data_IF_649654579203
#
_entry.id   IF_649654579203
#
_cell.length_a   1.000
_cell.length_b   1.000
_cell.length_c   1.000
_cell.angle_alpha   90.00
_cell.angle_beta   90.00
_cell.angle_gamma   90.00
#
_symmetry.space_group_name_H-M   'P 1'
#
loop_
_entity.id
_entity.type
_entity.pdbx_description
1 polymer ?
#
# COMPACT_ATOMS: atom_id res chain seq x y z
N UNK A 1 10.43 -11.91 8.70
CA UNK A 1 12.31 -11.49 8.19
C UNK A 1 12.91 -10.89 7.24
N UNK A 2 13.27 -10.11 6.96
CA UNK A 2 13.52 -9.04 5.88
C UNK A 2 14.58 -10.59 5.06
N UNK A 3 13.81 -10.57 3.94
CA UNK A 3 14.27 -11.20 2.86
C UNK A 3 15.95 -11.41 2.74
N UNK A 4 15.92 -12.09 2.46
CA UNK A 4 18.16 -12.26 2.38
C UNK A 4 18.06 -11.58 0.87
N UNK A 5 19.19 -10.55 1.16
CA UNK A 5 19.65 -9.44 0.27
C UNK A 5 20.07 -10.35 -1.28
N UNK A 6 19.07 -10.77 -1.95
CA UNK A 6 18.84 -10.99 -3.31
C UNK A 6 20.52 -10.58 -3.73
N UNK A 7 21.42 -11.26 -4.30
CA UNK A 7 22.27 -10.16 -5.37
C UNK A 7 21.95 -9.63 -6.20
N UNK A 8 22.30 -8.15 -6.42
CA UNK A 8 21.14 -7.73 -7.31
C UNK A 8 21.44 -8.38 -8.53
N UNK A 9 22.10 -8.49 -8.95
CA UNK A 9 22.10 -9.16 -10.50
C UNK A 9 21.26 -10.20 -10.68
N UNK A 10 20.49 -10.90 -9.79
CA UNK A 10 19.63 -12.17 -9.62
C UNK A 10 17.99 -11.10 -10.12
N UNK A 11 18.16 -10.20 -8.98
CA UNK A 11 17.07 -9.30 -8.74
C UNK A 11 16.77 -8.70 -10.15
N UNK A 12 17.23 -7.78 -11.09
CA UNK A 12 17.60 -7.05 -12.53
C UNK A 12 17.43 -8.18 -13.22
N UNK A 13 17.83 -9.13 -13.20
CA UNK A 13 17.31 -10.73 -14.34
C UNK A 13 15.89 -10.55 -14.05
N UNK A 14 15.70 -11.18 -12.93
CA UNK A 14 14.13 -11.86 -12.71
C UNK A 14 13.05 -10.86 -12.60
N UNK A 15 13.35 -9.64 -12.05
CA UNK A 15 12.21 -8.71 -11.68
C UNK A 15 12.00 -7.26 -12.70
N UNK A 16 12.98 -6.92 -13.60
CA UNK A 16 13.64 -5.90 -13.97
C UNK A 16 13.02 -6.30 -15.60
N UNK A 17 12.67 -4.71 -16.58
CA UNK A 17 13.22 -4.76 -17.96
C UNK A 17 14.73 -4.77 -18.05
N UNK A 18 15.08 -5.69 -19.00
CA UNK A 18 16.47 -5.76 -19.47
C UNK A 18 16.63 -4.72 -20.58
N UNK A 19 16.97 -3.48 -20.47
CA UNK A 19 17.75 -2.30 -20.98
C UNK A 19 19.08 -2.42 -21.04
N UNK A 20 19.72 -3.44 -20.68
CA UNK A 20 21.23 -3.81 -20.98
C UNK A 20 22.30 -2.39 -20.36
N UNK A 21 23.48 -2.79 -20.36
CA UNK A 21 24.43 -1.59 -19.54
C UNK A 21 24.45 -0.82 -21.05
N UNK A 22 23.69 0.61 -21.17
CA UNK A 22 23.58 1.73 -22.33
C UNK A 22 25.01 2.43 -22.17
N UNK A 23 26.00 2.33 -23.54
CA UNK A 23 27.21 2.88 -23.12
C UNK A 23 28.20 1.60 -23.02
N UNK A 24 29.29 2.14 -23.42
CA UNK A 24 31.12 1.68 -23.26
C UNK A 24 31.90 2.15 -22.64
N UNK A 25 32.77 1.82 -22.22
CA UNK A 25 34.36 2.14 -21.86
C UNK A 25 34.96 1.92 -22.90
N UNK A 26 35.60 2.68 -23.57
CA UNK A 26 36.87 3.24 -24.52
C UNK A 26 37.51 2.48 -24.52
N UNK A 27 38.14 1.32 -25.32
CA UNK A 27 39.24 0.09 -25.18
C UNK A 27 40.47 0.55 -24.76
N UNK A 28 40.72 1.83 -24.90
CA UNK A 28 41.71 2.18 -24.55
C UNK A 28 41.97 3.04 -22.87
N UNK A 29 40.94 2.96 -22.25
CA UNK A 29 41.12 2.83 -20.79
C UNK A 29 41.43 2.33 -19.95
N UNK A 30 42.95 2.22 -19.66
CA UNK A 30 43.52 1.47 -18.79
C UNK A 30 43.38 1.66 -17.46
N UNK A 31 42.95 2.79 -16.88
CA UNK A 31 42.41 2.86 -15.57
C UNK A 31 41.58 2.14 -14.66
N UNK A 32 41.92 2.16 -13.35
CA UNK A 32 40.49 1.99 -12.58
C UNK A 32 39.40 2.57 -12.73
N UNK A 33 38.45 1.93 -12.82
CA UNK A 33 36.40 2.70 -12.76
C UNK A 33 36.04 2.16 -11.71
N UNK A 34 35.06 2.75 -11.45
CA UNK A 34 34.06 2.21 -10.19
C UNK A 34 32.55 2.01 -11.23
N UNK A 35 32.17 1.21 -10.80
CA UNK A 35 31.14 0.79 -10.83
C UNK A 35 30.13 0.64 -9.30
N UNK A 36 29.02 1.21 -9.93
CA UNK A 36 27.96 1.31 -8.73
C UNK A 36 26.92 1.07 -9.23
N UNK A 37 25.70 0.04 -8.26
CA UNK A 37 24.34 -0.29 -8.00
C UNK A 37 23.84 0.46 -7.37
N UNK A 38 22.63 0.70 -7.29
CA UNK A 38 21.58 0.68 -6.42
C UNK A 38 20.04 -0.01 -6.95
N UNK A 39 19.89 -0.34 -5.53
CA UNK A 39 18.51 -1.32 -6.18
C UNK A 39 17.11 -1.19 -5.04
N UNK A 40 16.06 -0.61 -5.08
CA UNK A 40 14.79 -0.95 -4.09
C UNK A 40 13.69 -0.98 -4.72
N UNK A 41 12.78 -2.32 -4.57
CA UNK A 41 11.58 -1.99 -4.85
C UNK A 41 10.40 -1.33 -4.10
N UNK A 42 10.91 -1.37 -2.64
CA UNK A 42 9.86 -1.11 -1.76
C UNK A 42 9.82 0.52 -0.98
N UNK A 43 10.72 1.18 -1.73
CA UNK A 43 10.65 2.52 -1.21
C UNK A 43 11.14 3.77 -1.83
N UNK A 44 10.11 4.75 -1.65
CA UNK A 44 10.43 5.86 -2.56
C UNK A 44 9.94 6.64 -1.78
N UNK A 45 10.68 7.87 -1.39
CA UNK A 45 11.07 8.38 -2.79
C UNK A 45 12.24 8.52 -3.79
N UNK A 46 12.61 8.21 -4.83
CA UNK A 46 13.17 7.86 -5.54
C UNK A 46 14.24 9.61 -5.82
N UNK A 47 15.12 9.79 -5.53
CA UNK A 47 15.49 11.40 -6.18
C UNK A 47 16.89 10.59 -7.20
N UNK A 48 17.19 11.48 -8.56
CA UNK A 48 17.98 11.10 -9.53
C UNK A 48 18.26 12.60 -9.86
N UNK A 49 19.15 13.07 -9.96
CA UNK A 49 20.27 13.98 -10.13
C UNK A 49 21.07 13.65 -11.14
N UNK A 50 21.53 14.35 -12.17
CA UNK A 50 22.72 14.24 -13.03
C UNK A 50 23.38 15.71 -13.33
N UNK A 51 24.96 15.62 -13.16
CA UNK A 51 25.48 17.27 -14.03
C UNK A 51 25.87 16.63 -15.42
N UNK A 52 25.03 16.94 -16.03
CA UNK A 52 25.30 16.68 -17.63
C UNK A 52 25.43 15.32 -17.89
N UNK A 53 26.65 14.63 -18.68
CA UNK A 53 27.17 13.53 -18.64
C UNK A 53 27.90 12.90 -17.72
N UNK A 54 28.77 13.90 -16.70
CA UNK A 54 30.02 13.76 -16.25
C UNK A 54 29.68 12.96 -14.65
N UNK A 55 28.30 13.44 -14.18
CA UNK A 55 27.95 12.95 -12.80
C UNK A 55 26.94 12.95 -12.94
N UNK A 56 26.25 11.62 -11.74
CA UNK A 56 25.11 11.37 -10.96
C UNK A 56 25.50 10.63 -9.40
N UNK A 57 24.24 11.84 -8.65
CA UNK A 57 23.52 11.21 -7.82
C UNK A 57 22.48 10.66 -7.70
N UNK A 58 21.74 9.03 -7.37
CA UNK A 58 20.65 8.72 -7.21
C UNK A 58 20.68 8.51 -5.38
N UNK A 59 19.29 8.42 -5.28
CA UNK A 59 19.14 8.03 -3.58
C UNK A 59 17.85 7.21 -4.36
N UNK A 60 17.85 5.54 -4.36
CA UNK A 60 16.46 4.98 -4.27
C UNK A 60 16.27 4.16 -3.36
N UNK A 61 15.09 4.41 -2.26
CA UNK A 61 15.34 3.86 -0.58
C UNK A 61 15.84 4.38 0.16
N UNK A 62 16.30 3.89 1.33
CA UNK A 62 17.45 4.15 1.65
C UNK A 62 18.86 3.95 1.40
N UNK A 63 19.17 3.66 0.46
CA UNK A 63 20.12 3.55 -0.39
C UNK A 63 20.81 5.28 -1.00
N UNK A 64 22.31 5.25 -1.41
CA UNK A 64 22.16 6.41 -1.94
C UNK A 64 23.57 5.56 -3.13
N UNK A 65 23.72 6.29 -4.25
CA UNK A 65 24.90 5.78 -5.16
C UNK A 65 25.42 7.01 -5.45
N UNK A 66 26.87 7.97 -5.96
CA UNK A 66 27.38 8.56 -6.44
C UNK A 66 28.28 8.61 -7.74
N UNK A 67 28.18 8.09 -8.64
CA UNK A 67 29.09 8.31 -10.14
C UNK A 67 29.69 9.26 -10.32
N UNK A 68 31.11 9.63 -11.00
CA UNK A 68 31.71 10.84 -11.37
C UNK A 68 31.80 11.99 -10.63
N UNK A 69 32.40 12.89 -11.29
CA UNK A 69 32.85 14.43 -11.07
C UNK A 69 31.68 15.66 -10.96
N UNK A 70 30.80 15.58 -9.82
CA UNK A 70 29.99 17.23 -10.78
C UNK A 70 30.72 17.95 -11.36
N UNK A 71 29.94 18.08 -12.69
CA UNK A 71 30.50 19.60 -12.99
C UNK A 71 29.40 20.73 -14.20
N UNK A 72 29.19 21.82 -13.88
CA UNK A 72 27.92 22.45 -14.68
C UNK A 72 27.09 22.36 -13.82
N UNK A 73 25.78 22.92 -14.31
CA UNK A 73 24.48 22.59 -13.83
C UNK A 73 24.10 21.36 -14.08
N UNK A 74 22.96 21.22 -12.56
CA UNK A 74 22.10 19.71 -12.60
C UNK A 74 20.75 19.88 -12.85
N UNK A 75 20.46 18.75 -13.50
CA UNK A 75 18.90 18.73 -13.33
C UNK A 75 18.49 17.08 -12.50
N UNK A 76 17.49 17.20 -11.91
CA UNK A 76 17.07 16.31 -11.00
C UNK A 76 15.73 15.91 -11.08
N UNK A 77 15.20 14.71 -11.21
CA UNK A 77 13.78 14.39 -10.97
C UNK A 77 13.36 13.64 -9.51
N UNK A 78 12.59 13.34 -8.69
CA UNK A 78 12.03 13.58 -7.85
C UNK A 78 10.91 12.85 -7.98
N UNK A 79 10.76 11.42 -7.80
CA UNK A 79 9.82 10.45 -7.78
C UNK A 79 8.58 10.53 -6.50
N UNK A 80 7.74 10.81 -6.68
CA UNK A 80 6.72 10.15 -5.48
C UNK A 80 6.67 9.18 -5.04
N UNK A 81 5.85 8.33 -4.11
CA UNK A 81 5.07 6.94 -3.79
C UNK A 81 4.38 6.52 -5.30
N UNK A 82 5.26 5.32 -5.33
CA UNK A 82 4.47 5.37 -6.85
C UNK A 82 4.15 5.84 -8.33
N UNK A 83 4.96 7.05 -8.28
CA UNK A 83 5.28 7.94 -9.31
C UNK A 83 5.54 7.14 -10.49
N UNK A 84 5.19 6.85 -11.77
CA UNK A 84 5.37 5.86 -12.99
C UNK A 84 6.41 7.46 -13.77
N UNK A 85 7.38 6.26 -14.44
CA UNK A 85 7.95 6.95 -15.69
C UNK A 85 7.34 6.70 -16.99
N UNK A 86 6.87 7.45 -17.58
CA UNK A 86 6.18 7.99 -19.02
C UNK A 86 6.73 7.34 -19.99
N UNK A 87 8.29 7.78 -20.17
CA UNK A 87 9.03 7.46 -21.22
C UNK A 87 10.79 7.71 -20.32
N UNK A 88 11.61 7.12 -21.02
CA UNK A 88 13.19 7.04 -20.57
C UNK A 88 13.86 7.31 -22.09
N UNK A 89 14.94 7.62 -22.20
CA UNK A 89 15.94 7.14 -23.35
C UNK A 89 16.95 7.81 -22.91
N UNK A 90 18.08 6.92 -23.45
CA UNK A 90 19.56 7.21 -23.00
C UNK A 90 20.28 7.56 -24.35
N UNK A 91 20.96 8.42 -24.66
CA UNK A 91 22.27 8.31 -25.55
C UNK A 91 23.49 8.17 -25.60
N UNK A 92 24.18 7.75 -26.55
CA UNK A 92 25.04 7.26 -26.44
C UNK A 92 26.34 8.36 -28.30
N UNK A 93 27.48 8.58 -27.66
CA UNK A 93 28.04 9.49 -28.76
C UNK A 93 28.44 8.25 -29.63
N UNK A 94 29.71 9.14 -30.67
CA UNK A 94 29.80 8.39 -31.71
C UNK A 94 31.15 7.16 -31.42
N UNK A 95 31.77 7.36 -30.19
CA UNK A 95 32.74 6.40 -29.44
C UNK A 95 31.72 5.35 -28.81
N UNK A 96 30.17 5.57 -28.74
CA UNK A 96 30.12 4.48 -27.57
C UNK A 96 29.15 5.09 -26.00
N UNK A 97 30.60 5.97 -25.94
CA UNK A 97 30.11 6.12 -24.64
C UNK A 97 28.98 6.98 -24.31
N UNK A 98 28.09 6.83 -23.14
CA UNK A 98 27.08 7.85 -22.59
C UNK A 98 27.02 9.33 -22.69
N UNK A 99 26.10 9.38 -23.61
CA UNK A 99 26.33 11.10 -23.71
C UNK A 99 24.77 12.13 -23.63
N UNK A 100 23.93 11.10 -22.91
CA UNK A 100 22.91 11.67 -22.06
C UNK A 100 21.77 11.15 -21.89
N UNK A 101 20.97 11.69 -20.84
CA UNK A 101 19.49 11.18 -20.54
C UNK A 101 18.50 11.84 -20.55
N UNK A 102 16.94 11.04 -20.81
CA UNK A 102 15.95 11.75 -20.46
C UNK A 102 15.06 11.26 -20.17
N UNK A 103 14.04 11.42 -19.02
CA UNK A 103 13.30 10.67 -18.38
C UNK A 103 12.17 11.74 -18.12
N UNK A 104 10.71 11.37 -18.60
CA UNK A 104 9.32 12.24 -18.35
C UNK A 104 8.68 11.30 -17.56
N UNK A 105 8.18 12.07 -16.51
CA UNK A 105 7.59 11.27 -15.23
C UNK A 105 6.21 12.41 -15.06
N UNK A 106 5.26 12.29 -15.30
CA UNK A 106 4.33 13.42 -15.28
C UNK A 106 4.46 14.78 -15.44
N UNK A 107 3.96 15.59 -14.98
CA UNK A 107 4.65 17.20 -15.17
C UNK A 107 5.97 17.12 -14.89
N UNK A 108 6.97 16.27 -14.82
CA UNK A 108 8.34 16.28 -14.47
C UNK A 108 9.54 15.68 -15.29
N UNK A 109 10.23 16.50 -16.16
CA UNK A 109 11.29 15.62 -17.04
C UNK A 109 12.67 16.10 -16.51
N UNK A 110 13.44 15.16 -16.55
CA UNK A 110 15.33 15.18 -16.36
C UNK A 110 15.55 15.13 -17.74
N UNK A 111 16.05 16.03 -18.23
CA UNK A 111 17.33 16.19 -19.25
C UNK A 111 18.61 16.23 -19.00
N UNK A 112 19.27 15.70 -19.11
CA UNK A 112 20.88 15.79 -19.00
C UNK A 112 21.69 15.51 -19.81
N UNK A 113 23.17 15.96 -20.00
CA UNK A 113 24.06 16.24 -21.31
C UNK A 113 23.40 16.31 -22.74
N UNK A 114 24.20 16.43 -23.80
CA UNK A 114 23.70 17.10 -24.91
C UNK A 114 23.12 15.95 -25.45
N UNK A 115 22.12 14.50 -25.64
CA UNK A 115 21.31 14.23 -26.34
C UNK A 115 21.32 13.86 -27.31
N UNK A 116 22.88 13.76 -28.11
CA UNK A 116 22.94 13.91 -29.57
C UNK A 116 24.06 12.53 -29.84
N UNK A 117 23.59 11.91 -30.86
CA UNK A 117 24.44 10.81 -31.28
C UNK A 117 22.94 9.80 -31.30
N UNK A 118 23.51 8.17 -31.17
CA UNK A 118 22.25 7.33 -31.17
C UNK A 118 21.44 7.33 -30.03
N UNK A 119 20.29 7.46 -30.21
CA UNK A 119 18.93 7.24 -28.76
C UNK A 119 18.70 6.12 -29.05
N UNK A 120 19.06 5.16 -27.70
CA UNK A 120 17.93 4.26 -27.15
C UNK A 120 16.83 4.61 -26.10
N UNK A 121 15.85 4.40 -27.07
CA UNK A 121 14.64 4.33 -25.68
C UNK A 121 14.40 3.05 -24.91
N UNK A 122 13.97 3.06 -23.97
CA UNK A 122 13.97 2.38 -23.02
C UNK A 122 12.85 1.62 -22.70
N UNK A 123 12.64 0.18 -22.51
CA UNK A 123 11.56 -0.46 -22.02
C UNK A 123 11.32 0.13 -20.72
N UNK A 124 9.81 0.27 -20.30
CA UNK A 124 9.65 0.90 -19.08
C UNK A 124 9.03 -0.29 -18.32
N UNK A 125 8.49 -1.58 -18.66
CA UNK A 125 7.43 -2.22 -18.27
C UNK A 125 6.57 -1.50 -17.49
N UNK A 126 6.62 -1.64 -15.96
CA UNK A 126 5.33 -0.90 -15.24
C UNK A 126 5.51 0.57 -15.04
N UNK A 127 6.59 1.01 -15.76
CA UNK A 127 6.93 2.51 -14.96
C UNK A 127 7.92 2.70 -13.98
N UNK A 128 7.95 1.86 -13.15
CA UNK A 128 8.62 2.13 -11.47
C UNK A 128 9.94 1.56 -11.82
N UNK A 129 10.36 3.32 -11.61
CA UNK A 129 12.01 3.11 -12.04
C UNK A 129 12.65 2.36 -10.08
N UNK A 130 12.97 1.08 -10.26
CA UNK A 130 13.63 0.33 -9.24
C UNK A 130 15.09 0.16 -8.88
N UNK A 131 15.91 0.85 -9.86
CA UNK A 131 16.95 1.04 -9.60
C UNK A 131 18.01 1.90 -10.71
N UNK A 132 19.46 1.58 -10.36
CA UNK A 132 20.12 2.17 -11.36
C UNK A 132 21.76 1.46 -11.31
N UNK A 133 22.46 1.55 -12.43
CA UNK A 133 23.54 0.88 -12.43
C UNK A 133 24.59 1.92 -13.35
N UNK A 134 25.34 2.60 -12.99
CA UNK A 134 25.98 3.01 -13.78
C UNK A 134 27.90 2.90 -13.42
N UNK A 135 28.21 3.27 -14.63
CA UNK A 135 29.76 3.17 -14.02
C UNK A 135 30.62 4.68 -14.61
N UNK A 136 31.92 5.16 -13.88
CA UNK A 136 32.47 5.77 -14.37
C UNK A 136 34.15 5.73 -14.22
N UNK A 137 34.99 6.99 -15.15
CA UNK A 137 36.31 6.52 -14.42
C UNK A 137 36.51 6.93 -13.18
N UNK A 138 37.93 6.66 -12.52
CA UNK A 138 38.38 6.76 -11.66
C UNK A 138 39.60 7.78 -11.34
N UNK A 139 39.54 7.85 -13.25
CA UNK A 139 40.98 9.32 -13.39
C UNK A 139 40.46 10.23 -14.22
N UNK A 140 40.93 11.12 -14.26
CA UNK A 140 40.93 12.24 -15.51
C UNK A 140 40.01 13.31 -15.34
N UNK A 141 40.37 14.28 -14.62
CA UNK A 141 39.15 15.20 -14.89
C UNK A 141 38.59 16.13 -16.17
N UNK A 142 37.88 16.21 -16.11
CA UNK A 142 36.48 15.31 -15.57
C UNK A 142 36.37 13.92 -16.25
N UNK A 143 35.69 13.43 -15.08
CA UNK A 143 35.55 11.86 -14.80
C UNK A 143 34.42 12.12 -15.38
N UNK A 144 34.16 11.13 -16.62
CA UNK A 144 32.99 10.96 -17.23
C UNK A 144 32.26 9.37 -17.37
N UNK A 145 30.69 9.59 -17.36
CA UNK A 145 30.13 8.23 -16.82
C UNK A 145 30.38 7.92 -18.61
N UNK A 146 30.40 6.53 -18.35
CA UNK A 146 30.37 5.44 -19.63
C UNK A 146 29.15 4.54 -19.86
N UNK A 147 29.24 3.81 -19.21
CA UNK A 147 27.45 3.52 -19.32
C UNK A 147 26.29 3.63 -17.77
N UNK A 148 25.09 3.32 -18.55
CA UNK A 148 24.06 3.59 -17.62
C UNK A 148 23.11 2.55 -17.80
N UNK A 149 22.62 1.77 -16.87
CA UNK A 149 21.61 1.20 -16.97
C UNK A 149 20.19 1.35 -15.75
N UNK A 150 19.17 1.93 -16.57
CA UNK A 150 17.89 1.99 -15.72
C UNK A 150 16.94 0.99 -15.26
N UNK A 151 16.82 0.30 -14.53
CA UNK A 151 16.22 -0.81 -14.17
C UNK A 151 14.82 -0.59 -13.88
N UNK A 152 13.70 -0.62 -14.87
CA UNK A 152 11.98 -0.98 -14.83
C UNK A 152 12.10 -1.94 -14.34
N UNK A 153 10.53 -1.85 -13.30
CA UNK A 153 10.20 -3.25 -12.55
C UNK A 153 9.41 -3.60 -13.96
N UNK A 154 9.26 -5.02 -14.19
CA UNK A 154 8.21 -5.42 -15.24
C UNK A 154 6.66 -5.26 -14.61
N UNK A 155 6.13 -5.57 -15.86
CA UNK A 155 4.15 -4.91 -15.45
C UNK A 155 3.75 -6.04 -14.34
N UNK A 156 3.20 -5.29 -13.07
CA UNK A 156 2.58 -5.62 -12.09
C UNK A 156 1.56 -6.90 -12.61
N UNK A 157 1.14 -7.45 -12.34
CA UNK A 157 -0.27 -8.55 -12.71
C UNK A 157 -1.53 -8.79 -11.31
N UNK A 158 -0.65 -8.91 -10.04
CA UNK A 158 -1.67 -8.89 -8.88
C UNK A 158 -1.16 -8.12 -7.36
N UNK A 159 -1.50 -7.90 -6.52
CA UNK A 159 -1.04 -8.18 -5.46
C UNK A 159 -1.90 -8.40 -4.53
N UNK A 160 -1.15 -8.93 -3.63
CA UNK A 160 -1.90 -9.55 -2.02
C UNK A 160 -1.62 -9.65 -0.75
N UNK A 161 -2.08 -9.13 0.18
CA UNK A 161 -1.67 -8.76 1.51
C UNK A 161 -2.43 -9.97 2.18
N UNK A 162 -1.51 -10.67 2.92
CA UNK A 162 -1.66 -11.25 3.88
C UNK A 162 -1.57 -11.15 5.02
N UNK A 163 -2.53 -10.82 6.21
CA UNK A 163 -2.17 -10.05 7.70
C UNK A 163 -1.82 -10.88 8.51
N UNK A 164 -0.76 -11.11 9.01
CA UNK A 164 0.00 -11.67 9.73
C UNK A 164 -0.47 -11.33 11.37
N UNK A 165 -0.51 -10.41 11.63
CA UNK A 165 -0.86 -9.87 12.67
C UNK A 165 -1.76 -8.72 13.02
N UNK A 166 -2.87 -8.49 13.72
CA UNK A 166 -3.54 -6.94 14.33
C UNK A 166 -3.52 -7.24 15.49
N UNK A 167 -3.05 -5.99 16.22
CA UNK A 167 -3.04 -5.50 17.43
C UNK A 167 -4.40 -4.47 17.73
N UNK A 168 -5.36 -5.94 17.96
CA UNK A 168 -6.47 -5.73 18.68
C UNK A 168 -7.20 -4.70 20.01
N UNK A 169 -7.65 -3.87 20.13
CA UNK A 169 -7.99 -3.25 21.58
C UNK A 169 -8.51 -4.00 22.18
N UNK A 170 -8.05 -4.01 23.51
CA UNK A 170 -8.21 -4.56 24.80
C UNK A 170 -9.43 -4.34 25.48
N UNK A 171 -9.99 -5.48 25.47
CA UNK A 171 -12.12 -5.26 26.38
C UNK A 171 -12.82 -4.91 25.39
N UNK A 172 -13.43 -3.46 26.09
CA UNK A 172 -14.32 -2.22 24.79
C UNK A 172 -13.81 -0.90 24.82
N UNK A 173 -12.65 -1.49 24.63
CA UNK A 173 -11.58 0.09 24.00
C UNK A 173 -12.47 0.14 22.51
N UNK A 174 -12.83 1.20 22.26
CA UNK A 174 -13.69 1.83 20.76
C UNK A 174 -14.89 1.48 21.04
N UNK A 175 -15.44 0.86 21.72
CA UNK A 175 -17.01 0.04 21.70
C UNK A 175 -17.87 1.18 22.64
N UNK A 176 -19.11 1.32 22.41
CA UNK A 176 -19.58 2.26 23.04
C UNK A 176 -21.19 1.86 22.51
N UNK A 177 -22.25 2.25 23.66
CA UNK A 177 -23.85 1.71 23.94
C UNK A 177 -24.18 2.57 23.18
N UNK A 178 -25.36 2.18 22.07
CA UNK A 178 -26.00 3.17 21.06
C UNK A 178 -27.87 2.81 21.17
N UNK A 179 -28.27 3.32 21.45
CA UNK A 179 -29.59 3.20 21.29
C UNK A 179 -30.45 2.98 20.16
N UNK A 180 -30.90 1.85 19.83
CA UNK A 180 -31.79 2.06 18.30
C UNK A 180 -32.95 2.00 18.51
N UNK A 181 -33.80 1.82 19.82
CA UNK A 181 -35.09 1.92 19.40
C UNK A 181 -35.94 1.97 20.91
N UNK A 182 -36.84 2.59 21.21
CA UNK A 182 -37.36 2.56 22.77
C UNK A 182 -38.91 2.32 22.07
N UNK A 183 -39.43 1.43 23.45
CA UNK A 183 -41.21 1.36 23.42
C UNK A 183 -41.43 1.71 24.81
N UNK A 184 -42.66 2.06 24.80
CA UNK A 184 -43.94 1.56 26.11
C UNK A 184 -45.08 1.81 25.62
N UNK A 185 -45.36 1.18 26.61
CA UNK A 185 -46.83 0.29 26.34
C UNK A 185 -47.41 0.25 27.95
N UNK A 186 -48.54 0.47 28.06
CA UNK A 186 -49.33 0.77 29.42
C UNK A 186 -50.88 -0.47 29.21
N UNK A 187 -50.74 -1.41 29.97
CA UNK A 187 -52.23 -1.73 30.24
C UNK A 187 -53.45 -1.12 30.85
N UNK A 188 -54.13 -0.41 29.66
CA UNK A 188 -55.39 0.83 30.58
C UNK A 188 -56.59 -0.13 30.31
N UNK A 189 -56.62 -1.66 30.00
CA UNK A 189 -57.92 -2.13 29.73
C UNK A 189 -58.24 -2.69 30.85
N UNK A 190 -58.83 -2.35 31.95
CA UNK A 190 -59.85 -2.36 33.15
C UNK A 190 -60.69 -3.38 33.22
N UNK A 191 -61.15 -4.18 31.46
CA UNK A 191 -61.54 -5.14 31.43
C UNK A 191 -60.91 -6.51 31.68
N UNK A 192 -59.85 -6.03 31.30
CA UNK A 192 -59.07 -7.34 31.04
C UNK A 192 -57.72 -7.37 32.70
N UNK A 193 -57.73 -8.66 33.30
CA UNK A 193 -56.46 -8.51 34.32
C UNK A 193 -55.18 -8.90 33.75
N UNK A 194 -54.69 -9.03 32.73
CA UNK A 194 -53.92 -9.43 32.43
C UNK A 194 -53.87 -8.74 30.36
N UNK A 195 -52.88 -8.45 29.85
CA UNK A 195 -52.86 -7.92 28.21
C UNK A 195 -51.73 -7.90 28.21
N UNK A 196 -51.00 -8.84 27.03
CA UNK A 196 -50.33 -9.72 26.01
C UNK A 196 -49.98 -8.11 24.98
N UNK A 197 -48.11 -7.93 24.98
CA UNK A 197 -47.48 -6.97 24.37
C UNK A 197 -46.63 -7.34 23.73
N UNK A 198 -46.21 -7.04 22.64
CA UNK A 198 -45.00 -7.11 21.86
C UNK A 198 -44.59 -6.64 20.84
N UNK A 199 -43.10 -6.08 21.03
CA UNK A 199 -42.61 -5.07 20.22
C UNK A 199 -41.62 -5.65 19.33
N UNK A 200 -41.62 -5.93 18.20
CA UNK A 200 -40.38 -6.61 17.52
C UNK A 200 -40.35 -5.51 16.15
N UNK A 201 -38.95 -5.05 15.85
CA UNK A 201 -38.50 -4.10 14.69
C UNK A 201 -37.15 -3.81 14.11
N UNK A 202 -36.53 -3.85 13.35
CA UNK A 202 -35.32 -3.83 12.50
C UNK A 202 -34.74 -2.70 12.17
N UNK A 203 -33.38 -2.32 12.30
CA UNK A 203 -33.02 -1.42 11.27
C UNK A 203 -31.34 -2.05 10.94
N UNK A 204 -31.08 -1.16 9.76
CA UNK A 204 -30.18 -1.36 9.21
C UNK A 204 -28.63 -0.47 9.35
N UNK A 205 -27.93 -0.64 9.82
CA UNK A 205 -26.63 0.07 10.20
C UNK A 205 -25.90 -0.54 9.32
N UNK A 206 -24.70 0.38 8.66
CA UNK A 206 -23.29 0.54 7.72
C UNK A 206 -22.26 0.31 8.42
N UNK A 207 -21.75 -0.94 7.99
CA UNK A 207 -20.44 -1.82 8.08
C UNK A 207 -19.31 -0.83 7.64
N UNK A 208 -18.44 -0.29 7.96
CA UNK A 208 -17.13 0.03 7.00
C UNK A 208 -16.17 -0.84 7.48
N UNK A 209 -14.92 -1.70 6.60
CA UNK A 209 -14.13 -1.73 6.67
C UNK A 209 -12.67 -1.43 5.72
N UNK A 210 -11.55 -0.63 5.79
CA UNK A 210 -10.43 -0.62 5.10
C UNK A 210 -9.25 -0.96 5.37
N UNK A 211 -8.52 -1.49 4.84
CA UNK A 211 -7.63 -1.85 5.13
C UNK A 211 -6.01 -0.92 3.80
N UNK A 212 -5.49 0.03 4.62
CA UNK A 212 -4.39 0.86 3.78
C UNK A 212 -3.12 0.34 4.17
N UNK A 213 -2.52 0.53 2.95
CA UNK A 213 -1.38 0.12 2.68
C UNK A 213 -0.35 0.53 1.62
N UNK A 214 0.78 1.33 1.41
CA UNK A 214 1.27 1.83 0.46
C UNK A 214 2.00 0.62 -0.75
N UNK A 215 2.15 -0.53 -0.65
CA UNK A 215 2.32 -1.76 -1.69
C UNK A 215 1.14 -1.13 -2.70
N UNK A 216 -0.34 -0.95 -2.68
CA UNK A 216 -1.00 -0.45 -3.45
C UNK A 216 -0.96 0.26 -4.59
N UNK A 217 -0.55 1.60 -3.50
CA UNK A 217 -0.05 3.07 -4.59
C UNK A 217 0.82 2.99 -4.98
N UNK A 218 2.39 2.04 -4.61
CA UNK A 218 3.91 2.11 -5.08
C UNK A 218 3.37 1.13 -6.37
N UNK A 219 2.83 0.12 -6.37
CA UNK A 219 2.62 -0.40 -7.57
C UNK A 219 1.66 -0.39 -8.90
N UNK A 220 0.78 0.43 -8.23
CA UNK A 220 -0.67 1.31 -8.64
C UNK A 220 -1.60 -0.03 -9.36
N UNK A 221 -1.89 -0.91 -8.42
CA UNK A 221 -2.91 -1.78 -8.55
C UNK A 221 -3.68 -2.16 -7.66
N UNK A 222 -4.64 -2.61 -8.08
CA UNK A 222 -5.74 -3.13 -6.33
C UNK A 222 -4.80 -4.11 -5.83
N UNK A 223 -5.05 -4.31 -4.74
CA UNK A 223 -4.38 -5.07 -3.55
C UNK A 223 -5.99 -6.14 -2.83
N UNK A 224 -5.62 -7.72 -3.29
CA UNK A 224 -6.90 -8.20 -2.60
C UNK A 224 -5.86 -8.79 -1.18
N UNK A 225 -6.98 -8.38 -0.03
CA UNK A 225 -6.54 -8.62 1.16
C UNK A 225 -6.69 -9.91 2.07
N UNK A 226 -5.86 -11.05 2.55
CA UNK A 226 -6.03 -12.09 3.18
C UNK A 226 -5.92 -12.28 4.51
N UNK A 227 -7.71 -11.56 5.17
CA UNK A 227 -7.47 -11.20 6.71
C UNK A 227 -8.77 -12.00 7.83
N UNK A 228 -8.40 -12.33 8.57
CA UNK A 228 -9.97 -12.68 9.15
C UNK A 228 -9.89 -10.98 9.71
N UNK A 229 -11.69 -10.49 9.88
CA UNK A 229 -11.92 -9.57 9.73
C UNK A 229 -12.55 -9.22 11.82
N UNK A 230 -11.70 -8.08 12.11
CA UNK A 230 -12.77 -8.25 13.49
C UNK A 230 -13.85 -7.24 14.02
N UNK A 231 -14.60 -7.85 14.46
CA UNK A 231 -15.90 -7.89 14.81
C UNK A 231 -16.49 -7.94 15.97
N UNK A 232 -17.39 -7.37 16.33
CA UNK A 232 -17.90 -7.29 17.86
C UNK A 232 -18.91 -8.27 18.22
N UNK A 233 -18.36 -8.97 19.40
CA UNK A 233 -19.01 -10.20 20.12
C UNK A 233 -19.65 -9.74 21.11
N UNK A 234 -20.32 -10.54 21.87
CA UNK A 234 -20.95 -10.26 23.23
C UNK A 234 -22.24 -8.88 22.79
N UNK A 235 -22.69 -8.41 24.55
CA UNK A 235 -23.85 -7.17 23.96
C UNK A 235 -23.32 -6.99 25.29
N UNK A 236 -23.58 -5.47 25.68
CA UNK A 236 -23.87 -4.43 26.79
C UNK A 236 -22.61 -4.39 27.47
N UNK A 237 -21.95 -5.19 28.61
CA UNK A 237 -20.65 -4.94 29.36
C UNK A 237 -20.04 -6.52 28.94
N UNK A 238 -20.26 -7.10 28.39
CA UNK A 238 -19.69 -8.34 28.02
C UNK A 238 -18.90 -8.11 26.36
N UNK A 239 -19.33 -6.83 25.46
CA UNK A 239 -18.48 -6.94 24.24
C UNK A 239 -17.54 -6.03 24.29
N UNK A 240 -16.84 -6.89 22.96
CA UNK A 240 -15.18 -7.07 22.79
C UNK A 240 -14.90 -7.21 21.68
N UNK A 241 -13.73 -6.80 20.88
CA UNK A 241 -13.22 -6.88 19.71
C UNK A 241 -13.05 -8.82 19.14
N UNK A 242 -13.01 -8.95 18.85
CA UNK A 242 -12.78 -11.15 17.71
C UNK A 242 -12.36 -10.79 16.38
N UNK A 243 -11.62 -11.40 16.13
CA UNK A 243 -11.33 -12.18 14.58
C UNK A 243 -12.04 -13.26 14.46
N UNK A 244 -12.49 -13.01 12.85
CA UNK A 244 -13.47 -13.89 12.37
C UNK A 244 -11.65 -14.75 11.57
N UNK A 245 -12.48 -16.48 11.12
CA UNK A 245 -11.61 -17.10 10.19
C UNK A 245 -11.45 -15.85 9.27
N UNK A 246 -9.55 -16.18 8.39
CA UNK A 246 -9.46 -15.29 7.63
C UNK A 246 -9.76 -15.77 6.25
N UNK A 247 -10.59 -14.59 5.36
CA UNK A 247 -10.88 -15.24 3.77
C UNK A 247 -10.32 -13.87 2.97
N UNK A 248 -10.11 -13.79 1.94
CA UNK A 248 -10.20 -12.62 1.07
C UNK A 248 -10.99 -11.80 1.00
N UNK A 249 -10.51 -10.39 0.77
CA UNK A 249 -11.12 -9.07 1.21
C UNK A 249 -10.70 -8.08 -0.11
N UNK A 250 -11.47 -6.93 -0.54
CA UNK A 250 -10.90 -5.76 -0.85
C UNK A 250 -10.15 -5.03 0.05
N UNK A 251 -9.62 -3.65 -0.18
CA UNK A 251 -9.12 -3.09 0.65
C UNK A 251 -9.75 -1.68 0.82
N UNK A 252 -11.26 -1.91 0.95
CA UNK A 252 -12.63 -0.87 1.02
C UNK A 252 -13.55 -1.83 1.26
N UNK A 253 -14.55 -2.18 1.93
CA UNK A 253 -15.78 -2.67 1.70
C UNK A 253 -16.55 -2.02 3.06
N UNK A 254 -18.35 -1.68 2.18
CA UNK A 254 -19.45 -1.33 3.22
C UNK A 254 -20.47 -2.59 3.43
N UNK A 255 -21.02 -2.57 3.78
CA UNK A 255 -21.94 -3.51 4.14
C UNK A 255 -22.49 -2.85 5.17
N UNK A 256 -24.40 -3.37 4.21
CA UNK A 256 -25.12 -3.73 5.72
C UNK A 256 -25.26 -4.46 6.68
N UNK A 257 -25.42 -3.93 7.87
CA UNK A 257 -25.65 -5.24 8.72
C UNK A 257 -27.53 -4.42 9.85
N UNK A 258 -27.88 -6.22 9.52
CA UNK A 258 -29.54 -5.80 10.04
C UNK A 258 -29.75 -6.36 11.31
N UNK A 259 -29.95 -4.92 12.35
CA UNK A 259 -30.34 -4.97 13.85
C UNK A 259 -31.59 -5.48 13.87
N UNK A 260 -31.93 -7.13 14.25
CA UNK A 260 -32.99 -7.10 14.79
C UNK A 260 -33.39 -7.53 16.28
N UNK A 261 -34.74 -6.76 16.97
CA UNK A 261 -35.00 -7.51 18.12
C UNK A 261 -36.97 -8.01 18.07
N UNK A 262 -37.23 -8.96 19.18
CA UNK A 262 -38.49 -9.50 19.02
C UNK A 262 -38.49 -9.58 20.74
N UNK A 263 -39.12 -8.57 21.50
CA UNK A 263 -39.53 -9.33 23.25
C UNK A 263 -41.19 -8.86 22.90
N UNK A 264 -41.53 -9.78 23.85
CA UNK A 264 -43.15 -9.51 23.99
C UNK A 264 -43.11 -9.95 25.83
N UNK A 265 -44.62 -10.10 25.97
CA UNK A 265 -44.75 -10.08 27.74
C UNK A 265 -46.05 -10.13 28.28
N UNK A 266 -46.33 -9.70 29.07
CA UNK A 266 -48.01 -9.43 29.49
C UNK A 266 -48.14 -8.72 30.65
N UNK A 267 -48.68 -7.72 31.11
CA UNK A 267 -48.67 -6.41 31.88
C UNK A 267 -50.51 -6.84 32.83
N UNK A 268 -50.30 -6.73 33.89
CA UNK A 268 -51.66 -6.39 35.09
C UNK A 268 -52.25 -5.05 34.32
N UNK A 269 -53.77 -4.80 34.82
CA UNK A 269 -53.99 -3.37 34.64
C UNK A 269 -53.10 -2.61 35.45
N UNK A 270 -53.05 -1.26 34.47
CA UNK A 270 -52.68 -0.59 35.26
C UNK A 270 -50.51 -0.38 35.30
N UNK A 271 -50.10 -1.39 35.32
CA UNK A 271 -49.03 -1.70 34.77
C UNK A 271 -47.79 -1.22 33.73
N UNK A 272 -47.11 -0.74 33.13
CA UNK A 272 -46.61 0.06 32.48
C UNK A 272 -44.91 -0.76 32.03
N UNK A 273 -44.41 -0.93 30.70
CA UNK A 273 -43.92 -1.72 30.43
C UNK A 273 -42.64 -0.54 29.80
N UNK A 274 -41.15 -0.30 29.94
CA UNK A 274 -40.68 0.27 28.90
C UNK A 274 -39.39 -0.34 28.33
N UNK A 275 -39.62 -0.67 27.45
CA UNK A 275 -38.07 -0.96 26.57
C UNK A 275 -37.01 -0.49 25.90
N UNK A 276 -36.24 -0.84 26.16
CA UNK A 276 -35.20 -0.16 25.79
C UNK A 276 -33.98 -1.08 24.55
N UNK A 277 -33.90 -0.78 23.45
CA UNK A 277 -33.08 -1.54 22.45
C UNK A 277 -31.81 -0.48 22.35
N UNK A 278 -30.72 -1.21 22.39
CA UNK A 278 -29.45 -1.18 22.77
C UNK A 278 -28.90 -2.09 21.91
N UNK A 279 -27.66 -1.62 21.20
CA UNK A 279 -26.23 -2.25 20.47
C UNK A 279 -24.86 -1.18 20.91
N UNK A 280 -24.02 -1.70 20.52
CA UNK A 280 -22.87 -1.70 20.65
C UNK A 280 -21.96 -1.05 19.21
N UNK A 281 -21.75 -0.17 19.01
CA UNK A 281 -20.84 0.49 17.76
C UNK A 281 -19.49 0.28 18.20
N UNK A 282 -18.79 -0.38 17.74
CA UNK A 282 -17.42 -0.11 17.71
C UNK A 282 -16.94 0.59 16.53
N UNK A 283 -15.54 1.32 16.97
CA UNK A 283 -14.74 1.89 16.27
C UNK A 283 -13.31 1.76 16.04
N UNK A 284 -12.60 0.96 15.36
CA UNK A 284 -10.92 0.30 15.40
C UNK A 284 -10.24 1.14 14.51
N UNK A 285 -8.97 1.41 15.00
CA UNK A 285 -8.22 1.71 14.44
C UNK A 285 -6.80 1.53 14.08
N UNK A 286 -5.96 0.87 13.75
CA UNK A 286 -5.24 0.35 14.36
C UNK A 286 -3.94 -0.29 13.43
N UNK A 287 -2.39 -0.38 13.70
CA UNK A 287 -1.74 -1.14 12.61
C UNK A 287 -1.79 -2.74 12.51
N UNK A 288 -1.82 -2.77 11.63
CA UNK A 288 -1.73 -4.12 11.49
C UNK A 288 -0.03 -4.63 10.70
N UNK A 289 0.50 -5.88 10.73
CA UNK A 289 1.53 -6.54 9.91
C UNK A 289 0.72 -7.67 8.73
N UNK A 290 1.66 -7.51 7.23
CA UNK A 290 1.31 -8.41 6.74
C UNK A 290 2.70 -8.47 5.81
N UNK A 291 2.35 -9.69 4.96
CA UNK A 291 3.03 -10.39 4.03
C UNK A 291 2.54 -10.23 2.58
N UNK A 292 3.31 -8.78 1.99
CA UNK A 292 3.16 -8.73 0.60
C UNK A 292 3.42 -9.57 -0.51
N UNK A 293 2.61 -10.21 -1.04
CA UNK A 293 2.85 -10.87 -2.37
C UNK A 293 2.60 -9.87 -3.76
N UNK A 294 3.85 -9.81 -4.53
CA UNK A 294 3.41 -9.05 -5.85
C UNK A 294 3.86 -10.45 -7.13
N UNK A 295 2.96 -10.48 -8.13
CA UNK A 295 2.93 -11.13 -8.70
C UNK A 295 3.31 -10.34 -10.24
N UNK A 296 4.38 -10.21 -10.89
CA UNK A 296 4.15 -9.92 -12.34
C UNK A 296 3.80 -10.81 -13.99
N UNK A 297 3.21 -9.51 -14.55
CA UNK A 297 2.76 -10.52 -15.76
C UNK A 297 3.53 -11.93 -16.16
N UNK A 298 5.15 -11.29 -15.99
CA UNK A 298 5.92 -12.63 -16.30
C UNK A 298 5.39 -14.16 -15.62
N UNK A 299 4.37 -13.86 -14.84
CA UNK A 299 4.90 -15.18 -13.40
C UNK A 299 5.53 -15.01 -12.43
N UNK A 300 6.58 -14.33 -12.12
CA UNK A 300 7.74 -14.68 -11.13
C UNK A 300 7.00 -13.50 -10.25
N UNK A 301 7.46 -13.70 -8.72
CA UNK A 301 6.84 -13.62 -7.83
C UNK A 301 7.65 -13.02 -6.87
N UNK A 302 7.57 -12.29 -5.75
CA UNK A 302 8.50 -11.90 -4.62
C UNK A 302 7.73 -11.39 -3.70
N UNK A 303 8.27 -11.29 -2.20
CA UNK A 303 7.32 -11.17 -1.15
C UNK A 303 7.81 -10.07 -0.53
N UNK A 304 7.65 -9.36 0.64
CA UNK A 304 7.96 -8.46 1.41
C UNK A 304 6.81 -7.73 2.70
N UNK A 305 7.31 -7.73 3.56
CA UNK A 305 6.92 -7.71 4.36
C UNK A 305 6.52 -6.13 4.84
N UNK A 306 5.05 -5.47 4.92
CA UNK A 306 4.77 -4.18 5.16
C UNK A 306 3.76 -3.88 6.63
N UNK A 307 4.00 -2.85 7.28
CA UNK A 307 3.11 -2.43 8.44
C UNK A 307 1.93 -1.91 7.55
N UNK A 308 0.53 -2.01 7.87
CA UNK A 308 -0.59 -1.09 7.28
C UNK A 308 -1.58 -0.97 8.10
N UNK A 309 -2.44 -0.08 7.68
CA UNK A 309 -3.58 0.72 9.17
C UNK A 309 -5.04 0.36 8.59
N UNK A 310 -5.48 -0.46 9.66
CA UNK A 310 -6.86 -1.33 9.61
C UNK A 310 -7.74 -0.25 10.22
N UNK A 311 -8.91 0.21 9.60
CA UNK A 311 -10.12 0.67 10.12
C UNK A 311 -11.43 0.19 9.42
N UNK A 312 -12.02 0.07 10.87
CA UNK A 312 -13.52 -0.33 10.95
C UNK A 312 -14.65 -0.09 12.21
N UNK A 313 -16.25 0.19 11.51
CA UNK A 313 -17.01 0.50 11.97
C UNK A 313 -17.52 -0.81 12.01
N UNK A 314 -18.28 -1.02 13.25
CA UNK A 314 -18.99 -2.77 13.38
C UNK A 314 -20.14 -2.12 14.64
N UNK A 315 -21.10 -2.88 14.49
CA UNK A 315 -22.29 -3.18 15.46
C UNK A 315 -22.45 -4.71 16.36
N UNK A 316 -22.62 -4.85 17.86
CA UNK A 316 -22.68 -6.02 18.08
C UNK A 316 -24.32 -6.37 17.68
N UNK A 317 -24.94 -7.81 17.90
CA UNK A 317 -26.64 -7.53 18.40
C UNK A 317 -26.93 -6.98 18.93
N UNK A 318 -28.44 -6.55 18.99
CA UNK A 318 -29.24 -5.92 19.53
C UNK A 318 -30.14 -6.78 20.98
N UNK A 319 -29.06 -5.75 22.39
CA UNK A 319 -29.81 -6.30 23.99
C UNK A 319 -30.52 -5.22 23.78
N UNK A 320 -32.10 -6.09 24.68
CA UNK A 320 -33.26 -5.10 24.98
C UNK A 320 -33.51 -5.06 26.64
N UNK A 321 -33.50 -4.61 27.31
CA UNK A 321 -33.56 -3.95 28.73
C UNK A 321 -34.85 -3.59 28.72
N UNK A 322 -35.81 -4.55 29.65
CA UNK A 322 -37.50 -4.32 30.25
C UNK A 322 -37.21 -3.96 31.74
N UNK A 323 -37.84 -2.70 31.24
CA UNK A 323 -38.13 -2.01 32.96
C UNK A 323 -39.76 -1.78 33.02
#
# INVERSE_FOLDING_TARGET
>A
MPTPPMAPDLFSQLYCEDNGDIGEKPSNVHSAHTEQSIFSVITPPNTITFWSNYAMKATVGDGSMKVGVPNGNSSTLRLSLGQKCDSASIWTANDSSFNGIKIVSGNQTLKAGPCTGTEHPLNMGSGLLVGIKASASSEGNPTKIYSINLMFLKPVKSLVSKVTKIDLPHGRQGIYPVTVDYYNFTNNNRGKSEETWTWSNSISKHTTTSWHQNASVTFGASMSVSAGVPGIIGVSDSAQWSITAGISHDQSESVDKTLQWNVNGTLKYGETVHCVALSQEGKVDVDYESEVTVTLQSGQTFTFEETGRFKRVDYSSVDVQTK
#
